data_IF_631453866353
#
_entry.id   IF_631453866353
#
_cell.length_a   1.000
_cell.length_b   1.000
_cell.length_c   1.000
_cell.angle_alpha   90.00
_cell.angle_beta   90.00
_cell.angle_gamma   90.00
#
_symmetry.space_group_name_H-M   'P 1'
#
loop_
_entity.id
_entity.type
_entity.pdbx_description
1 polymer ?
#
# COMPACT_ATOMS: atom_id res chain seq x y z
N UNK A 1 -12.57 -26.28 16.46
CA UNK A 1 -11.66 -25.14 17.77
C UNK A 1 -10.52 -24.97 16.76
N UNK A 2 -10.76 -23.58 17.30
CA UNK A 2 -9.34 -22.81 16.25
C UNK A 2 -7.94 -22.86 17.44
N UNK A 3 -7.34 -23.37 17.31
CA UNK A 3 -5.70 -23.18 18.25
C UNK A 3 -5.80 -22.07 17.13
N UNK A 4 -4.88 -21.47 18.70
CA UNK A 4 -4.20 -20.22 18.62
C UNK A 4 -2.77 -20.46 18.92
N UNK A 5 -1.38 -20.16 17.98
CA UNK A 5 -0.49 -20.56 18.29
C UNK A 5 0.45 -18.80 18.95
N UNK A 6 0.88 -18.78 19.66
CA UNK A 6 1.82 -17.47 19.79
C UNK A 6 2.99 -18.11 19.31
N UNK A 7 2.97 -16.76 18.13
CA UNK A 7 4.58 -16.98 17.26
C UNK A 7 5.63 -15.94 17.57
N UNK A 8 5.40 -14.77 18.14
CA UNK A 8 6.30 -13.90 18.72
C UNK A 8 5.42 -12.87 19.26
N UNK A 9 6.36 -11.95 19.85
CA UNK A 9 6.14 -10.44 20.20
C UNK A 9 7.18 -9.31 18.70
N UNK A 10 6.06 -8.89 18.66
CA UNK A 10 6.09 -7.36 17.32
C UNK A 10 6.99 -6.75 18.37
N UNK A 11 8.51 -6.33 18.04
CA UNK A 11 9.49 -5.66 18.65
C UNK A 11 9.16 -4.16 18.52
N UNK A 12 9.07 -3.00 19.28
CA UNK A 12 8.85 -1.86 19.40
C UNK A 12 9.12 -1.13 18.72
N UNK A 13 10.98 -0.89 18.34
CA UNK A 13 11.67 -0.56 17.46
C UNK A 13 11.27 -0.59 15.49
N UNK A 14 10.62 -1.69 15.33
CA UNK A 14 9.99 -1.71 14.03
C UNK A 14 8.88 -1.21 13.86
N UNK A 15 8.19 -0.41 14.59
CA UNK A 15 7.10 0.69 14.70
C UNK A 15 5.78 0.10 15.39
N UNK A 16 4.52 0.91 15.65
CA UNK A 16 3.58 0.44 15.98
C UNK A 16 2.65 -0.21 14.98
N UNK A 17 2.55 -1.96 14.87
CA UNK A 17 1.84 -2.44 13.85
C UNK A 17 0.29 -2.25 13.76
N UNK A 18 -0.14 -2.57 12.30
CA UNK A 18 -1.40 -1.89 11.83
C UNK A 18 -2.14 -3.36 10.89
N UNK A 19 -2.12 -2.93 9.99
CA UNK A 19 -2.93 -4.36 8.61
C UNK A 19 -1.99 -5.21 8.55
N UNK A 20 -2.35 -6.36 8.17
CA UNK A 20 -1.51 -7.48 7.55
C UNK A 20 -1.97 -8.13 6.52
N UNK A 21 -1.38 -9.02 5.77
CA UNK A 21 -1.72 -10.28 4.86
C UNK A 21 -0.45 -11.28 4.71
N UNK A 22 -0.82 -12.25 4.74
CA UNK A 22 0.09 -13.55 4.84
C UNK A 22 0.21 -13.73 3.44
N UNK A 23 1.32 -14.27 3.26
CA UNK A 23 2.20 -14.78 2.09
C UNK A 23 1.46 -15.91 1.69
N UNK A 24 1.58 -16.17 0.19
CA UNK A 24 0.76 -17.51 0.04
C UNK A 24 1.70 -18.77 0.24
N UNK A 25 2.91 -18.98 1.14
CA UNK A 25 3.50 -20.24 0.93
C UNK A 25 2.63 -20.23 2.87
N UNK A 26 2.74 -19.59 3.39
CA UNK A 26 2.51 -19.54 4.57
C UNK A 26 3.58 -19.12 5.45
N UNK A 27 4.41 -18.95 5.13
CA UNK A 27 5.77 -18.54 5.79
C UNK A 27 5.81 -17.09 6.56
N UNK A 28 5.44 -16.22 5.76
CA UNK A 28 5.59 -14.71 6.15
C UNK A 28 4.40 -14.06 6.62
N UNK A 29 4.06 -13.02 7.12
CA UNK A 29 3.41 -12.17 7.83
C UNK A 29 3.76 -10.81 7.06
N UNK A 30 3.25 -9.88 6.14
CA UNK A 30 3.53 -8.35 5.59
C UNK A 30 2.55 -7.75 6.61
N UNK A 31 3.30 -6.44 7.49
CA UNK A 31 2.55 -5.84 8.38
C UNK A 31 2.93 -4.40 8.13
N UNK A 32 1.68 -3.67 8.06
CA UNK A 32 1.87 -2.31 7.81
C UNK A 32 2.89 -1.85 9.28
N UNK A 33 2.93 -0.77 9.78
CA UNK A 33 3.71 0.21 10.71
C UNK A 33 3.58 1.35 10.86
N UNK A 34 3.03 2.18 12.08
CA UNK A 34 3.99 3.27 12.14
C UNK A 34 4.33 3.72 12.68
N UNK A 35 5.75 4.58 12.24
CA UNK A 35 7.17 4.54 12.49
C UNK A 35 7.32 6.09 12.90
N UNK A 36 7.93 6.80 13.87
CA UNK A 36 8.92 7.66 14.21
C UNK A 36 9.44 8.02 12.82
N UNK A 37 9.78 9.80 13.03
CA UNK A 37 10.60 10.03 11.37
C UNK A 37 11.13 11.20 12.08
N UNK A 38 12.02 12.18 10.97
CA UNK A 38 12.56 12.83 10.77
C UNK A 38 11.58 14.13 10.21
N UNK A 39 11.88 15.49 11.50
CA UNK A 39 10.84 16.69 10.75
C UNK A 39 10.95 16.48 9.28
N UNK A 40 12.22 16.58 8.47
CA UNK A 40 12.25 16.57 7.09
C UNK A 40 11.41 15.86 6.54
N UNK A 41 11.22 14.22 6.85
CA UNK A 41 10.31 13.35 6.16
C UNK A 41 8.71 13.73 6.30
N UNK A 42 8.32 14.33 7.96
CA UNK A 42 7.08 14.94 7.51
C UNK A 42 6.73 16.17 7.37
N UNK A 43 7.88 16.92 7.09
CA UNK A 43 7.40 18.48 5.86
C UNK A 43 6.88 17.84 4.68
N UNK A 44 8.27 16.39 3.86
CA UNK A 44 8.10 15.77 2.71
C UNK A 44 6.61 15.31 3.10
N UNK A 45 6.26 14.56 3.68
CA UNK A 45 5.21 13.78 3.52
C UNK A 45 4.12 15.20 3.12
N UNK A 46 3.84 16.03 4.17
CA UNK A 46 2.93 16.80 4.32
C UNK A 46 2.78 17.86 2.74
N UNK A 47 3.86 18.40 1.94
CA UNK A 47 4.02 18.87 0.74
C UNK A 47 3.28 17.90 -0.02
N UNK A 48 3.66 16.09 0.23
CA UNK A 48 3.07 15.64 -1.23
C UNK A 48 1.43 15.18 -0.94
N UNK A 49 1.24 15.21 0.40
CA UNK A 49 -0.34 15.16 0.70
C UNK A 49 -1.12 16.90 0.13
N UNK A 50 -0.48 17.21 -0.31
CA UNK A 50 -1.64 18.63 -0.81
C UNK A 50 -1.44 17.93 -3.19
N UNK A 51 -2.88 18.40 -3.19
CA UNK A 51 -2.94 18.32 -4.46
C UNK A 51 -2.97 19.56 -5.03
N UNK A 52 -2.32 20.14 -5.91
CA UNK A 52 -1.77 21.74 -6.31
C UNK A 52 -3.77 21.98 -6.30
N UNK A 53 -4.18 21.45 -7.34
CA UNK A 53 -5.67 21.86 -7.43
C UNK A 53 -7.07 21.69 -6.38
N UNK A 54 -6.73 21.11 -5.37
CA UNK A 54 -7.34 20.88 -4.55
C UNK A 54 -7.45 22.45 -2.93
N UNK A 55 -8.24 23.37 -3.29
CA UNK A 55 -8.52 24.04 -2.70
C UNK A 55 -8.71 23.97 -0.77
N UNK A 56 -8.79 22.50 -0.89
CA UNK A 56 -8.77 22.47 0.65
C UNK A 56 -7.59 21.53 1.18
N UNK A 57 -7.42 21.88 2.26
CA UNK A 57 -6.19 21.58 3.30
C UNK A 57 -6.89 19.73 3.38
N UNK A 58 -5.89 18.99 3.33
CA UNK A 58 -6.22 17.51 3.43
C UNK A 58 -5.78 17.45 4.92
N UNK A 59 -6.78 17.34 5.43
CA UNK A 59 -6.52 17.34 7.38
C UNK A 59 -5.61 16.26 7.74
N UNK A 60 -4.62 15.98 7.07
CA UNK A 60 -4.08 14.41 7.47
C UNK A 60 -2.42 14.68 8.52
N UNK A 61 -2.73 13.77 9.37
CA UNK A 61 -1.87 13.74 10.80
C UNK A 61 -0.60 13.20 10.07
N UNK A 62 0.15 13.76 10.03
CA UNK A 62 1.58 13.22 9.37
C UNK A 62 1.97 12.18 9.91
N UNK A 63 1.78 10.72 9.65
CA UNK A 63 2.14 9.44 10.09
C UNK A 63 2.72 9.14 9.26
N UNK A 64 4.13 8.70 9.38
CA UNK A 64 5.13 8.12 8.93
C UNK A 64 5.03 6.26 9.09
N UNK A 65 5.12 5.58 7.56
CA UNK A 65 4.52 4.07 7.69
C UNK A 65 5.98 3.23 7.02
N UNK A 66 5.68 2.47 7.08
CA UNK A 66 6.39 1.15 6.39
C UNK A 66 6.08 -0.04 6.46
N UNK A 67 6.92 -1.28 5.57
CA UNK A 67 6.42 -2.60 5.71
C UNK A 67 7.38 -3.20 6.59
N UNK A 68 7.22 -4.22 6.93
CA UNK A 68 7.64 -5.39 7.98
C UNK A 68 7.28 -6.40 7.66
N UNK A 69 8.44 -7.61 7.83
CA UNK A 69 8.24 -8.80 7.14
C UNK A 69 8.56 -9.67 8.69
N UNK A 70 7.33 -10.50 8.91
CA UNK A 70 7.74 -11.47 10.00
C UNK A 70 7.69 -12.54 10.09
N UNK A 71 8.51 -13.83 10.03
CA UNK A 71 8.86 -15.37 9.72
C UNK A 71 7.89 -15.77 11.00
N UNK A 72 6.34 -16.66 9.77
CA UNK A 72 6.10 -17.25 10.88
C UNK A 72 6.28 -17.86 11.87
N UNK A 73 7.48 -19.02 11.16
CA UNK A 73 7.87 -20.13 12.16
C UNK A 73 9.19 -19.57 13.12
N UNK A 74 9.49 -18.21 13.22
CA UNK A 74 10.77 -18.11 14.27
C UNK A 74 10.21 -16.77 15.33
N UNK A 75 8.97 -15.77 14.53
CA UNK A 75 8.62 -14.48 15.05
C UNK A 75 9.72 -13.43 14.67
N UNK A 76 10.59 -13.91 14.15
CA UNK A 76 12.15 -12.92 13.44
C UNK A 76 10.93 -11.88 12.72
N UNK A 77 11.23 -10.35 13.25
CA UNK A 77 10.74 -9.12 12.09
C UNK A 77 12.16 -8.22 11.39
N UNK A 78 11.73 -8.45 9.95
CA UNK A 78 12.92 -7.66 9.42
C UNK A 78 11.98 -6.72 8.47
N UNK A 79 13.08 -5.26 8.24
CA UNK A 79 12.35 -4.15 7.70
C UNK A 79 12.52 -4.55 5.98
N UNK A 80 10.89 -4.23 5.50
CA UNK A 80 10.84 -4.71 3.85
C UNK A 80 10.74 -2.96 3.52
N UNK A 81 9.86 -2.33 3.89
CA UNK A 81 10.35 -0.38 2.95
C UNK A 81 9.90 0.63 3.94
N UNK A 82 10.08 1.73 4.01
CA UNK A 82 10.14 2.60 4.47
C UNK A 82 9.04 3.81 3.78
N UNK A 83 7.92 4.46 4.37
CA UNK A 83 6.98 5.12 3.42
C UNK A 83 7.03 6.52 4.23
N UNK A 84 6.89 7.63 3.22
CA UNK A 84 6.69 9.34 3.69
C UNK A 84 4.63 9.37 3.57
N UNK A 85 4.38 8.13 3.54
CA UNK A 85 2.62 8.40 3.13
C UNK A 85 2.81 7.07 4.51
N UNK A 86 1.06 7.26 4.57
CA UNK A 86 0.60 6.38 5.38
C UNK A 86 -0.03 5.00 4.57
N UNK A 87 0.67 3.91 5.08
CA UNK A 87 0.19 2.67 4.17
C UNK A 87 -0.72 2.23 4.85
N UNK A 88 -1.90 1.61 3.56
CA UNK A 88 -3.05 0.88 4.23
C UNK A 88 -3.26 -0.20 3.04
N UNK A 89 -4.67 -1.25 3.26
CA UNK A 89 -5.13 -2.11 1.81
C UNK A 89 -3.71 -2.94 1.63
N UNK A 90 -3.33 -3.33 2.55
CA UNK A 90 -1.69 -4.23 2.16
C UNK A 90 -2.57 -5.50 1.58
N UNK A 91 -1.98 -6.32 0.78
CA UNK A 91 -2.04 -7.72 0.42
C UNK A 91 -1.00 -8.02 -0.25
N UNK A 92 -0.97 -9.29 0.15
CA UNK A 92 0.39 -10.45 -0.39
C UNK A 92 -0.31 -10.75 -1.55
N UNK A 93 0.31 -11.27 -2.52
CA UNK A 93 -0.16 -12.04 -4.06
C UNK A 93 0.06 -13.79 -3.49
N UNK A 94 -1.30 -14.21 -3.78
CA UNK A 94 -1.66 -15.24 -3.64
C UNK A 94 -1.02 -16.82 -4.53
N UNK A 95 -0.44 -15.67 -5.43
CA UNK A 95 0.12 -16.21 -6.91
C UNK A 95 1.94 -16.62 -6.61
N UNK A 96 2.69 -15.54 -6.18
CA UNK A 96 3.89 -15.66 -6.01
C UNK A 96 4.48 -14.87 -5.00
N UNK A 97 5.15 -15.14 -4.36
CA UNK A 97 5.83 -15.17 -2.63
C UNK A 97 6.23 -13.92 -3.24
N UNK A 98 5.96 -12.73 -1.93
CA UNK A 98 7.00 -11.68 -1.79
C UNK A 98 6.18 -10.65 -2.56
N UNK A 99 5.47 -10.48 -3.27
CA UNK A 99 4.66 -9.72 -4.33
C UNK A 99 3.89 -8.84 -3.46
N UNK A 100 4.14 -7.74 -3.00
CA UNK A 100 3.13 -6.69 -2.47
C UNK A 100 2.45 -5.70 -2.84
N UNK A 101 0.69 -5.40 -3.05
CA UNK A 101 0.25 -4.48 -3.19
C UNK A 101 -0.45 -3.90 -1.62
N UNK A 102 -0.35 -2.28 -2.01
CA UNK A 102 -0.76 -1.50 -0.77
C UNK A 102 -1.29 -0.38 -1.19
N UNK A 103 -1.61 0.82 -0.33
CA UNK A 103 -2.41 1.70 -1.05
C UNK A 103 -1.85 3.21 0.21
N UNK A 104 -1.67 3.91 -0.71
CA UNK A 104 -1.25 5.45 -0.08
C UNK A 104 -2.66 5.98 0.67
N UNK A 105 -2.87 5.56 2.30
CA UNK A 105 -4.15 5.96 2.25
C UNK A 105 -4.32 7.27 3.11
N UNK A 106 -4.72 8.09 2.46
CA UNK A 106 -5.03 9.50 3.01
C UNK A 106 -6.23 10.20 3.58
N UNK A 107 -7.45 9.15 3.92
CA UNK A 107 -8.45 9.69 3.65
C UNK A 107 -9.14 10.68 2.78
N UNK A 108 -8.29 10.92 1.78
CA UNK A 108 -9.22 11.81 0.75
C UNK A 108 -8.28 11.76 -0.33
N UNK A 109 -7.98 12.65 -1.05
CA UNK A 109 -7.68 12.63 -2.56
C UNK A 109 -5.75 12.57 -2.48
N UNK A 110 -5.92 11.81 -3.08
CA UNK A 110 -4.16 11.84 -3.27
C UNK A 110 -3.76 11.65 -4.34
N UNK A 111 -2.89 12.01 -5.13
CA UNK A 111 -1.81 11.61 -6.38
C UNK A 111 -1.27 10.23 -6.00
N UNK A 112 -1.16 9.49 -6.78
CA UNK A 112 -0.64 8.55 -6.65
C UNK A 112 -1.41 7.07 -5.19
N UNK A 113 -2.00 6.35 -5.19
CA UNK A 113 -2.69 5.41 -4.31
C UNK A 113 -2.04 4.46 -4.31
N UNK A 114 -1.94 4.07 -5.25
CA UNK A 114 -1.31 2.33 -5.35
C UNK A 114 0.17 1.96 -5.95
N UNK A 115 0.63 1.16 -4.77
CA UNK A 115 1.77 1.00 -5.01
C UNK A 115 2.44 -0.78 -4.62
N UNK A 116 3.31 -0.80 -5.55
CA UNK A 116 3.99 -2.12 -5.69
C UNK A 116 5.46 -2.13 -5.06
N UNK A 117 5.41 -3.66 -4.01
CA UNK A 117 7.09 -3.24 -3.64
C UNK A 117 7.22 -5.16 -3.40
N UNK A 118 8.30 -5.76 -3.67
CA UNK A 118 8.74 -7.13 -2.97
C UNK A 118 9.26 -7.22 -1.90
N UNK A 119 9.20 -8.05 -1.17
CA UNK A 119 9.29 -8.01 0.64
C UNK A 119 10.95 -8.35 0.50
N UNK A 120 11.94 -8.57 -0.41
CA UNK A 120 13.09 -8.30 -0.06
C UNK A 120 13.30 -6.61 -0.08
N UNK A 121 12.42 -5.61 -0.57
CA UNK A 121 12.56 -4.45 -0.48
C UNK A 121 13.07 -3.77 -1.74
N UNK A 122 13.68 -4.68 -2.59
CA UNK A 122 14.82 -4.53 -3.52
C UNK A 122 13.79 -3.52 -4.74
N UNK A 123 12.22 -4.00 -5.22
CA UNK A 123 11.58 -2.96 -5.96
C UNK A 123 10.16 -2.62 -5.25
N UNK A 124 10.10 -1.28 -5.84
CA UNK A 124 9.38 -0.23 -4.66
C UNK A 124 8.97 0.73 -5.63
N UNK A 125 7.91 0.74 -6.02
CA UNK A 125 7.33 1.39 -7.55
C UNK A 125 5.54 1.56 -7.17
N UNK A 126 5.58 3.02 -7.56
CA UNK A 126 4.03 2.67 -8.20
C UNK A 126 3.39 1.43 -9.01
N UNK A 127 2.26 1.23 -8.73
CA UNK A 127 1.84 0.06 -9.53
C UNK A 127 0.92 0.47 -10.83
N UNK A 128 0.05 1.23 -10.40
CA UNK A 128 -0.37 2.13 -11.62
C UNK A 128 0.05 3.62 -11.51
N UNK A 129 0.56 4.23 -12.72
CA UNK A 129 0.40 5.29 -12.78
C UNK A 129 -0.61 6.50 -12.95
N UNK A 130 -1.08 7.09 -11.58
CA UNK A 130 -2.24 8.03 -11.86
C UNK A 130 -1.68 9.30 -12.39
N UNK A 131 -2.67 10.25 -13.06
CA UNK A 131 -3.17 11.14 -13.08
C UNK A 131 -3.71 11.92 -12.72
N UNK A 132 -3.90 13.17 -12.76
CA UNK A 132 -4.86 14.38 -11.81
C UNK A 132 -6.32 13.93 -12.17
N UNK A 133 -6.33 12.93 -13.19
CA UNK A 133 -7.89 12.67 -13.94
C UNK A 133 -8.78 11.58 -12.73
N UNK A 134 -7.39 10.72 -12.45
CA UNK A 134 -7.47 8.96 -11.89
C UNK A 134 -8.25 9.40 -10.06
N UNK A 135 -9.41 8.45 -9.82
CA UNK A 135 -8.75 8.08 -8.12
C UNK A 135 -9.23 6.93 -8.41
N UNK A 136 -7.92 5.82 -7.82
CA UNK A 136 -8.07 4.56 -7.84
C UNK A 136 -8.23 3.64 -6.52
N UNK A 137 -8.74 2.70 -6.36
CA UNK A 137 -8.63 2.09 -5.11
C UNK A 137 -9.71 0.69 -5.55
N UNK A 138 -9.74 -0.64 -4.49
CA UNK A 138 -9.64 -1.92 -4.38
C UNK A 138 -9.54 -2.52 -5.11
N UNK A 139 -7.99 -2.50 -5.17
CA UNK A 139 -6.64 -3.47 -5.78
C UNK A 139 -6.72 -5.00 -5.29
N UNK A 140 -6.92 -5.80 -6.40
CA UNK A 140 -6.60 -7.08 -5.79
C UNK A 140 -6.07 -7.74 -7.22
N UNK A 141 -4.91 -8.90 -6.35
CA UNK A 141 -4.28 -9.86 -7.47
C UNK A 141 -5.72 -10.96 -7.79
N UNK A 142 -5.37 -10.92 -9.17
CA UNK A 142 -6.17 -11.79 -9.73
C UNK A 142 -5.82 -12.65 -9.90
N UNK A 143 -4.95 -12.62 -10.82
CA UNK A 143 -3.72 -13.77 -10.99
C UNK A 143 -2.52 -13.74 -11.03
N UNK A 144 -1.82 -14.65 -11.42
CA UNK A 144 -0.40 -14.54 -11.17
C UNK A 144 0.32 -13.01 -11.87
N UNK A 145 -0.11 -12.82 -12.42
CA UNK A 145 0.23 -11.76 -13.46
C UNK A 145 -0.57 -10.18 -13.42
N UNK A 146 -1.97 -10.29 -12.89
CA UNK A 146 -2.44 -9.40 -13.12
C UNK A 146 -3.26 -8.89 -11.73
N UNK A 147 -2.91 -7.39 -11.49
CA UNK A 147 -3.70 -6.87 -10.43
C UNK A 147 -4.61 -6.36 -11.27
N UNK A 148 -5.95 -6.30 -10.27
CA UNK A 148 -7.48 -5.83 -10.83
C UNK A 148 -7.57 -4.36 -10.07
N UNK A 149 -8.49 -3.13 -10.60
CA UNK A 149 -8.51 -1.94 -9.14
C UNK A 149 -9.70 -1.38 -10.43
N UNK A 150 -10.04 0.03 -9.43
CA UNK A 150 -11.06 0.61 -9.75
C UNK A 150 -10.81 1.93 -10.15
N UNK A 151 -11.09 2.35 -11.04
CA UNK A 151 -10.94 4.03 -11.35
C UNK A 151 -12.19 4.54 -11.01
N UNK A 152 -12.58 5.42 -10.27
CA UNK A 152 -13.98 5.87 -10.00
C UNK A 152 -13.86 7.26 -9.75
N UNK A 153 -15.10 7.74 -10.08
CA UNK A 153 -15.23 9.00 -10.43
C UNK A 153 -16.05 9.97 -9.15
N UNK A 154 -15.55 9.55 -7.91
CA UNK A 154 -15.91 9.34 -6.60
C UNK A 154 -16.23 10.90 -5.76
N UNK A 155 -14.15 11.64 -6.11
CA UNK A 155 -14.11 12.46 -5.66
C UNK A 155 -14.67 13.66 -6.16
N UNK A 156 -15.15 14.51 -5.69
CA UNK A 156 -16.19 16.05 -6.18
C UNK A 156 -15.09 15.96 -7.44
N UNK A 157 -13.88 16.50 -7.62
CA UNK A 157 -13.36 17.09 -8.94
C UNK A 157 -13.36 16.30 -10.09
N UNK A 158 -13.83 14.64 -9.81
CA UNK A 158 -13.78 13.78 -11.03
C UNK A 158 -15.26 13.10 -10.80
N UNK A 159 -16.27 13.82 -10.55
CA UNK A 159 -17.88 13.52 -10.86
C UNK A 159 -18.44 13.30 -12.25
N UNK A 160 -17.34 13.91 -12.83
CA UNK A 160 -17.73 13.41 -14.40
C UNK A 160 -17.04 12.86 -15.27
N UNK A 161 -16.16 12.09 -14.73
CA UNK A 161 -15.40 10.71 -15.18
C UNK A 161 -15.98 9.80 -15.04
N UNK A 162 -15.54 9.01 -15.93
CA UNK A 162 -16.38 7.30 -16.07
C UNK A 162 -15.63 6.09 -15.20
N UNK A 163 -16.44 6.02 -14.22
CA UNK A 163 -15.63 4.86 -13.41
C UNK A 163 -15.46 3.79 -14.07
N UNK A 164 -14.65 2.79 -14.06
CA UNK A 164 -14.58 1.74 -14.38
C UNK A 164 -13.43 0.68 -13.95
N UNK A 165 -13.69 -0.33 -14.66
CA UNK A 165 -12.69 -1.97 -13.51
C UNK A 165 -11.42 -1.65 -14.68
N UNK A 166 -10.44 -1.61 -14.31
CA UNK A 166 -8.72 -1.82 -15.14
C UNK A 166 -8.29 -3.19 -14.42
N UNK A 167 -7.57 -3.55 -15.02
CA UNK A 167 -6.17 -4.25 -15.13
C UNK A 167 -5.00 -3.86 -15.29
N UNK A 168 -3.72 -4.27 -14.62
CA UNK A 168 -2.46 -3.85 -15.13
C UNK A 168 -1.41 -5.23 -15.08
N UNK A 169 -1.12 -5.70 -15.92
CA UNK A 169 0.09 -6.35 -16.06
C UNK A 169 1.23 -6.37 -14.79
N UNK A 170 1.47 -7.19 -14.06
CA UNK A 170 2.82 -6.73 -13.39
C UNK A 170 4.06 -6.94 -13.78
N UNK A 171 3.91 -7.83 -14.94
CA UNK A 171 5.43 -7.83 -15.73
C UNK A 171 6.02 -6.55 -16.77
N UNK A 172 4.60 -6.75 -17.26
CA UNK A 172 5.10 -5.68 -18.53
C UNK A 172 4.76 -4.16 -18.11
N UNK A 173 3.44 -3.89 -17.41
CA UNK A 173 2.91 -2.55 -16.84
C UNK A 173 1.82 -2.01 -17.82
N UNK A 174 1.56 -3.33 -18.50
CA UNK A 174 0.43 -3.05 -19.04
C UNK A 174 -1.22 -2.88 -18.62
N UNK A 175 -1.64 -1.66 -19.01
CA UNK A 175 -2.96 -1.19 -18.40
C UNK A 175 -4.09 -1.64 -19.53
N UNK A 176 -5.06 -2.13 -19.25
CA UNK A 176 -6.78 -2.67 -19.98
C UNK A 176 -7.34 -2.59 -19.27
N UNK A 177 -8.63 -1.45 -19.64
CA UNK A 177 -10.04 -1.20 -19.04
C UNK A 177 -10.90 -2.88 -19.66
N UNK A 178 -11.51 -3.05 -18.43
CA UNK A 178 -12.02 -4.15 -18.50
C UNK A 178 -13.88 -4.05 -19.22
#
# INVERSE_FOLDING_TARGET
SAYETFIGTFPTEMGRPGGYAVDCNDDYAYITVEREGTEEEKERMMKNAFLPESNQPVKIKPTLCGIRKMNLSTGEVTKVIDTEFKTGHIQASRFTPGEIVFCNETGGDAHQRMWFCTADGTVFKPLYKETPLDWVTHETFATKDFVYFNILGFQPRLRKQASGIVRINLRTDDVELI
#
